data_IF_742361137669
#
_entry.id   IF_742361137669
#
_cell.length_a   1.000
_cell.length_b   1.000
_cell.length_c   1.000
_cell.angle_alpha   90.00
_cell.angle_beta   90.00
_cell.angle_gamma   90.00
#
_symmetry.space_group_name_H-M   'P 1'
#
loop_
_entity.id
_entity.type
_entity.pdbx_description
1 polymer ?
#
# COMPACT_ATOMS: atom_id res chain seq x y z
N UNK A 1 -9.05 9.77 -0.08
CA UNK A 1 -10.45 8.45 0.38
C UNK A 1 -11.56 8.94 -0.44
N UNK A 2 -12.39 8.14 -1.08
CA UNK A 2 -13.51 8.89 -1.72
C UNK A 2 -14.52 9.84 -0.86
N UNK A 3 -14.49 9.97 0.57
CA UNK A 3 -15.08 11.07 1.03
C UNK A 3 -14.35 11.90 0.75
N UNK A 4 -12.76 12.07 0.98
CA UNK A 4 -12.16 13.88 0.94
C UNK A 4 -12.38 13.98 -0.39
N UNK A 5 -12.70 12.91 -1.11
CA UNK A 5 -12.51 13.70 -2.62
C UNK A 5 -13.87 14.19 -3.22
N UNK A 6 -14.98 13.92 -2.37
CA UNK A 6 -16.35 14.30 -2.43
C UNK A 6 -16.20 15.58 -1.79
N UNK A 7 -15.85 15.62 -0.60
CA UNK A 7 -15.75 16.70 0.44
C UNK A 7 -14.82 18.16 -0.57
N UNK A 8 -13.59 17.61 -1.43
CA UNK A 8 -12.86 18.56 -2.03
C UNK A 8 -13.83 19.28 -3.12
N UNK A 9 -14.36 18.36 -4.06
CA UNK A 9 -15.71 18.64 -4.78
C UNK A 9 -16.57 19.60 -4.86
N UNK A 10 -17.20 19.35 -3.60
CA UNK A 10 -18.38 20.21 -2.64
C UNK A 10 -17.80 21.74 -2.70
N UNK A 11 -16.65 21.63 -2.43
CA UNK A 11 -15.79 23.41 -1.98
C UNK A 11 -16.02 23.75 -3.54
N UNK A 12 -15.23 22.99 -4.42
CA UNK A 12 -14.67 23.41 -5.95
C UNK A 12 -15.67 23.99 -6.64
N UNK A 13 -16.91 22.83 -6.40
CA UNK A 13 -18.37 23.34 -7.21
C UNK A 13 -18.97 24.66 -6.63
N UNK A 14 -18.73 24.65 -5.35
CA UNK A 14 -19.30 26.24 -4.73
C UNK A 14 -18.46 27.21 -5.03
N UNK A 15 -17.52 27.00 -5.97
CA UNK A 15 -16.25 28.10 -6.33
C UNK A 15 -16.80 28.58 -7.89
N UNK A 16 -17.82 27.35 -8.21
CA UNK A 16 -18.31 27.73 -9.61
C UNK A 16 -17.73 26.73 -10.57
N UNK A 17 -16.68 26.30 -10.68
CA UNK A 17 -15.94 25.25 -10.93
C UNK A 17 -16.12 23.72 -11.46
N UNK A 18 -16.25 22.87 -12.12
CA UNK A 18 -16.18 21.55 -12.20
C UNK A 18 -15.01 20.85 -11.42
N UNK A 19 -15.21 19.74 -10.93
CA UNK A 19 -14.48 19.38 -10.28
C UNK A 19 -14.07 17.25 -10.88
N UNK A 20 -13.33 16.71 -11.05
CA UNK A 20 -12.49 15.31 -11.64
C UNK A 20 -11.94 14.45 -10.66
N UNK A 21 -12.17 13.39 -9.92
CA UNK A 21 -11.72 12.83 -9.41
C UNK A 21 -10.94 11.98 -9.97
N UNK A 22 -9.45 11.48 -9.60
CA UNK A 22 -8.53 10.94 -10.06
C UNK A 22 -8.17 10.20 -9.35
N UNK A 23 -7.60 8.58 -10.40
CA UNK A 23 -6.84 7.88 -9.26
C UNK A 23 -5.74 7.24 -10.44
N UNK A 24 -4.59 6.75 -10.13
CA UNK A 24 -3.11 6.47 -10.60
C UNK A 24 -3.10 5.36 -10.15
N UNK A 25 -2.67 3.83 -10.87
CA UNK A 25 -2.91 2.72 -10.36
C UNK A 25 -1.65 1.99 -11.55
N UNK A 26 -0.74 1.54 -10.45
CA UNK A 26 0.49 1.27 -11.46
C UNK A 26 1.97 2.02 -11.15
N UNK A 27 2.92 1.80 -11.68
CA UNK A 27 4.20 2.05 -11.62
C UNK A 27 4.42 3.76 -12.14
N UNK A 28 5.13 4.37 -12.03
CA UNK A 28 5.49 5.63 -13.01
C UNK A 28 5.61 4.88 -15.13
N UNK A 29 5.06 6.15 -15.87
CA UNK A 29 5.29 6.08 -17.31
C UNK A 29 6.84 5.34 -17.31
N UNK A 30 7.32 4.86 -18.39
CA UNK A 30 7.96 4.28 -19.11
C UNK A 30 8.55 2.70 -18.44
N UNK A 31 7.66 2.42 -17.10
CA UNK A 31 7.35 0.47 -17.94
C UNK A 31 6.91 -0.35 -18.29
N UNK A 32 6.94 -1.61 -18.37
CA UNK A 32 6.92 -2.63 -19.22
C UNK A 32 5.09 -2.06 -19.35
N UNK A 33 4.57 -2.06 -18.10
CA UNK A 33 3.30 -2.38 -17.97
C UNK A 33 2.96 -0.82 -17.38
N UNK A 34 2.05 0.31 -18.18
CA UNK A 34 2.16 1.55 -18.31
C UNK A 34 0.69 1.59 -17.10
N UNK A 35 1.35 2.92 -16.63
CA UNK A 35 -0.06 3.08 -15.12
C UNK A 35 -1.57 3.20 -15.98
N UNK A 36 -2.38 3.52 -14.99
CA UNK A 36 -3.62 3.78 -15.45
C UNK A 36 -4.52 4.33 -14.26
N UNK A 37 -4.60 6.00 -15.21
CA UNK A 37 -5.33 6.64 -14.78
C UNK A 37 -6.89 6.75 -14.84
N UNK A 38 -7.30 6.26 -13.64
CA UNK A 38 -8.81 6.36 -13.60
C UNK A 38 -9.28 7.82 -13.13
N UNK A 39 -11.11 8.09 -13.88
CA UNK A 39 -11.37 9.22 -13.83
C UNK A 39 -12.89 9.52 -13.62
N UNK A 40 -13.23 9.86 -12.61
CA UNK A 40 -14.96 9.86 -12.10
C UNK A 40 -14.74 11.35 -12.02
N UNK A 41 -16.52 11.79 -11.79
CA UNK A 41 -16.61 13.00 -11.68
C UNK A 41 -17.54 13.45 -12.91
N UNK A 42 -17.57 15.10 -12.66
CA UNK A 42 -18.45 16.35 -13.84
C UNK A 42 -17.05 16.02 -15.00
N UNK A 43 -17.76 15.44 -16.05
CA UNK A 43 -16.87 15.22 -17.65
C UNK A 43 -15.84 15.00 -17.31
N UNK A 44 -16.11 13.78 -17.02
CA UNK A 44 -14.20 13.24 -16.34
C UNK A 44 -13.74 12.60 -17.93
N UNK A 45 -14.56 12.76 -19.47
CA UNK A 45 -13.93 12.45 -20.23
C UNK A 45 -12.99 13.53 -20.56
N UNK A 46 -13.12 14.60 -20.46
CA UNK A 46 -12.01 16.01 -20.97
C UNK A 46 -10.39 15.81 -20.34
N UNK A 47 -10.83 14.56 -19.32
CA UNK A 47 -9.16 14.01 -19.55
C UNK A 47 -8.50 13.12 -20.17
N UNK A 48 -9.59 12.40 -20.90
CA UNK A 48 -8.78 11.36 -22.03
C UNK A 48 -7.80 11.98 -23.04
N UNK A 49 -7.89 13.30 -23.21
CA UNK A 49 -6.84 14.09 -23.45
C UNK A 49 -5.01 13.83 -23.38
N UNK A 50 -5.37 13.02 -21.65
CA UNK A 50 -4.26 12.83 -21.23
C UNK A 50 -3.15 11.10 -21.73
N UNK A 51 -4.28 10.12 -22.44
CA UNK A 51 -3.92 9.19 -22.64
C UNK A 51 -2.76 9.44 -23.79
N UNK A 52 -1.76 8.33 -23.57
CA UNK A 52 -0.61 7.95 -24.52
C UNK A 52 -0.30 6.94 -24.28
N UNK A 53 0.82 6.67 -25.27
CA UNK A 53 1.19 5.08 -24.76
C UNK A 53 2.22 4.57 -23.86
N UNK A 54 2.19 5.34 -23.23
CA UNK A 54 2.84 5.10 -21.77
C UNK A 54 2.23 5.51 -20.35
N UNK A 55 0.14 5.68 -20.60
CA UNK A 55 -0.33 6.09 -19.98
C UNK A 55 -2.10 5.63 -20.74
N UNK A 56 -2.48 4.96 -19.82
CA UNK A 56 -3.89 4.40 -19.83
C UNK A 56 -4.85 5.62 -18.77
N UNK A 57 -5.89 5.90 -20.06
CA UNK A 57 -6.80 6.84 -19.24
C UNK A 57 -8.41 5.85 -19.14
N UNK A 58 -8.76 5.72 -17.88
CA UNK A 58 -10.15 4.96 -17.89
C UNK A 58 -10.78 6.00 -17.22
N UNK A 59 -11.78 6.26 -17.87
CA UNK A 59 -13.24 6.84 -17.50
C UNK A 59 -14.15 5.51 -16.58
N UNK A 60 -14.27 6.19 -14.91
CA UNK A 60 -15.69 5.39 -14.67
C UNK A 60 -16.99 6.12 -14.29
N UNK A 61 -18.08 5.33 -14.40
CA UNK A 61 -19.26 6.00 -14.24
C UNK A 61 -19.27 5.67 -12.96
N UNK A 62 -20.27 6.15 -12.01
CA UNK A 62 -20.69 6.56 -10.68
C UNK A 62 -20.26 7.86 -10.06
N UNK A 63 -19.97 8.88 -10.73
CA UNK A 63 -19.81 10.23 -10.25
C UNK A 63 -18.49 10.66 -9.23
N UNK A 64 -17.99 11.44 -8.50
CA UNK A 64 -17.03 11.99 -7.91
C UNK A 64 -17.08 10.57 -6.44
N UNK A 65 -15.44 10.33 -6.32
CA UNK A 65 -15.27 9.42 -5.60
C UNK A 65 -15.38 7.94 -5.99
N UNK A 66 -15.32 7.37 -7.02
CA UNK A 66 -15.38 6.83 -8.02
C UNK A 66 -14.19 5.89 -7.96
N UNK A 67 -13.01 7.07 -9.03
CA UNK A 67 -11.67 6.73 -9.20
C UNK A 67 -11.02 6.60 -7.94
N UNK A 68 -10.99 7.45 -6.67
CA UNK A 68 -10.69 7.22 -5.32
C UNK A 68 -10.98 5.97 -4.99
N UNK A 69 -11.93 5.46 -5.10
CA UNK A 69 -12.82 4.20 -4.48
C UNK A 69 -12.00 2.82 -5.03
N UNK A 70 -11.94 2.81 -6.52
CA UNK A 70 -10.87 1.62 -7.49
C UNK A 70 -9.38 1.61 -6.53
N UNK A 71 -8.91 2.85 -6.54
CA UNK A 71 -7.49 3.02 -6.02
C UNK A 71 -7.39 2.59 -4.51
N UNK A 72 -8.40 2.69 -3.59
CA UNK A 72 -8.28 2.48 -2.43
C UNK A 72 -8.75 1.15 -2.42
N UNK A 73 -9.31 0.22 -3.05
CA UNK A 73 -9.53 -1.23 -3.15
C UNK A 73 -8.24 -1.86 -3.86
N UNK A 74 -7.70 -1.49 -4.80
CA UNK A 74 -6.85 -1.81 -5.33
C UNK A 74 -5.13 -1.76 -4.24
N UNK A 75 -5.33 -0.54 -3.85
CA UNK A 75 -4.18 -0.50 -2.43
C UNK A 75 -4.38 -1.35 -1.31
N UNK A 76 -5.65 -1.55 -0.79
CA UNK A 76 -5.93 -2.22 0.08
C UNK A 76 -5.54 -3.93 -0.32
N UNK A 77 -5.62 -4.46 -1.49
CA UNK A 77 -5.27 -5.54 -1.36
C UNK A 77 -3.53 -5.68 -2.01
N UNK A 78 -3.05 -4.82 -2.27
CA UNK A 78 -1.53 -4.78 -2.87
C UNK A 78 -0.58 -4.21 -1.07
N UNK A 79 -0.89 -3.54 -0.38
CA UNK A 79 -0.57 -3.21 1.04
C UNK A 79 -0.62 -4.51 2.10
N UNK A 80 -2.11 -4.42 1.94
CA UNK A 80 -2.77 -5.58 2.91
C UNK A 80 -1.93 -6.52 2.89
N UNK A 81 -1.92 -7.63 1.78
CA UNK A 81 -1.07 -8.64 1.66
C UNK A 81 0.30 -8.76 2.08
N UNK A 82 1.34 -7.18 1.37
CA UNK A 82 2.24 -6.71 1.94
C UNK A 82 2.12 -7.31 3.32
N UNK A 83 1.92 -6.39 4.06
CA UNK A 83 1.83 -6.11 5.97
C UNK A 83 1.55 -7.59 6.08
N UNK A 84 0.30 -8.30 5.84
CA UNK A 84 0.41 -9.69 6.01
C UNK A 84 1.54 -11.16 6.43
N UNK A 85 2.40 -10.95 4.88
CA UNK A 85 3.44 -11.37 4.50
C UNK A 85 4.49 -11.42 5.37
N UNK A 86 4.63 -9.48 5.81
CA UNK A 86 6.00 -9.12 6.97
C UNK A 86 5.23 -9.84 8.28
N UNK A 87 3.89 -9.83 8.86
CA UNK A 87 3.62 -9.97 10.10
C UNK A 87 3.75 -11.70 10.08
N UNK A 88 3.72 -12.42 9.13
CA UNK A 88 3.76 -13.96 9.09
C UNK A 88 5.23 -14.21 9.04
N UNK A 89 6.02 -13.70 8.54
CA UNK A 89 7.54 -13.76 8.71
C UNK A 89 8.26 -13.04 10.17
N UNK A 90 7.82 -11.94 10.07
CA UNK A 90 8.17 -11.15 12.11
C UNK A 90 7.46 -12.51 12.61
N UNK A 91 6.32 -13.06 12.93
CA UNK A 91 5.75 -13.97 13.63
C UNK A 91 6.70 -15.06 13.82
N UNK A 92 6.98 -15.76 13.07
CA UNK A 92 7.68 -16.56 12.51
C UNK A 92 9.33 -16.80 13.06
N UNK A 93 9.24 -15.59 13.21
CA UNK A 93 11.24 -15.36 13.66
C UNK A 93 10.74 -15.45 15.18
N UNK A 94 9.74 -14.80 15.80
CA UNK A 94 9.86 -14.07 17.19
C UNK A 94 9.09 -16.24 18.36
N UNK A 95 8.64 -17.16 16.96
CA UNK A 95 8.35 -17.95 17.59
C UNK A 95 9.11 -18.87 17.73
N UNK A 96 10.41 -18.82 16.82
CA UNK A 96 11.52 -19.93 16.63
C UNK A 96 11.29 -20.38 15.41
N UNK A 97 10.14 -20.51 14.50
CA UNK A 97 9.81 -20.93 13.40
C UNK A 97 10.38 -20.51 11.83
N UNK A 98 10.79 -19.33 12.10
CA UNK A 98 11.33 -18.81 10.65
C UNK A 98 11.76 -19.90 9.40
N UNK A 99 12.57 -20.90 9.87
CA UNK A 99 13.21 -21.86 8.89
C UNK A 99 11.94 -23.17 8.36
N UNK A 100 11.64 -23.31 10.01
CA UNK A 100 10.10 -24.37 9.06
C UNK A 100 9.18 -23.58 8.21
N UNK A 101 8.98 -22.27 8.44
CA UNK A 101 8.01 -21.78 7.77
C UNK A 101 8.48 -21.43 6.20
N UNK A 102 9.76 -21.39 5.88
CA UNK A 102 10.32 -20.93 4.98
C UNK A 102 10.36 -22.33 4.05
N UNK A 103 10.52 -23.15 4.38
CA UNK A 103 10.94 -24.88 3.72
C UNK A 103 9.26 -24.86 3.54
N UNK A 104 8.02 -24.72 4.37
CA UNK A 104 6.87 -25.18 4.23
C UNK A 104 6.61 -24.30 2.73
N UNK A 105 6.52 -23.24 2.83
CA UNK A 105 6.15 -21.96 2.09
C UNK A 105 6.90 -22.56 0.95
N UNK A 106 8.51 -23.02 0.83
CA UNK A 106 9.40 -23.23 -0.36
C UNK A 106 8.21 -24.78 -1.21
N UNK A 107 8.05 -25.62 -0.10
CA UNK A 107 7.30 -26.86 -1.02
C UNK A 107 6.21 -26.42 -1.42
N UNK A 108 5.01 -25.65 -0.45
CA UNK A 108 3.58 -25.61 -0.97
C UNK A 108 3.03 -24.30 -1.62
N UNK A 109 4.55 -23.05 -1.58
CA UNK A 109 3.60 -21.87 -1.72
C UNK A 109 5.11 -20.75 -2.72
N UNK A 110 5.50 -21.64 -3.76
CA UNK A 110 6.96 -21.02 -3.66
C UNK A 110 6.86 -19.87 -4.40
N UNK A 111 5.71 -19.57 -5.40
CA UNK A 111 5.17 -18.12 -5.93
C UNK A 111 5.10 -17.01 -5.19
N UNK A 112 4.59 -17.36 -3.88
CA UNK A 112 4.12 -16.97 -2.66
C UNK A 112 5.94 -15.80 -2.00
N UNK A 113 6.52 -17.00 -1.59
CA UNK A 113 7.97 -17.07 -0.91
C UNK A 113 8.74 -16.08 -2.14
N UNK A 114 8.48 -16.65 -3.71
CA UNK A 114 9.41 -15.76 -4.49
C UNK A 114 8.75 -14.04 -4.38
N UNK A 115 7.68 -13.72 -4.04
CA UNK A 115 6.94 -12.26 -3.86
C UNK A 115 7.42 -11.77 -2.73
N UNK A 116 7.38 -12.16 -1.76
CA UNK A 116 7.83 -11.94 -0.37
C UNK A 116 9.26 -11.70 -0.28
N UNK A 117 10.24 -12.48 -1.16
CA UNK A 117 11.65 -12.29 -0.93
C UNK A 117 11.91 -11.49 -2.30
N UNK A 118 11.35 -10.71 -2.78
CA UNK A 118 11.28 -9.66 -4.12
C UNK A 118 10.31 -8.53 -3.71
N UNK A 119 9.84 -8.28 -2.34
CA UNK A 119 8.87 -7.17 -2.04
C UNK A 119 9.46 -6.93 0.03
N UNK A 120 9.56 -7.62 0.65
CA UNK A 120 9.71 -7.39 1.87
C UNK A 120 11.08 -6.77 2.63
N UNK A 121 11.82 -7.00 1.98
CA UNK A 121 13.12 -6.31 2.41
C UNK A 121 13.26 -5.21 1.65
N UNK A 122 13.00 -4.54 1.04
CA UNK A 122 12.09 -2.67 0.78
C UNK A 122 11.30 -1.84 1.40
N UNK A 123 10.19 -2.86 1.86
CA UNK A 123 9.03 -1.95 2.51
C UNK A 123 9.25 -0.88 3.48
N UNK A 124 10.24 -1.01 4.05
CA UNK A 124 10.75 0.25 5.10
C UNK A 124 10.88 1.57 4.37
N UNK A 125 11.40 1.37 3.17
CA UNK A 125 11.69 2.96 2.09
C UNK A 125 10.54 3.30 2.38
N UNK A 126 9.25 2.85 1.95
CA UNK A 126 7.82 3.29 2.15
C UNK A 126 7.25 3.59 3.64
N UNK A 127 7.41 2.75 4.44
CA UNK A 127 6.59 2.34 5.23
C UNK A 127 5.76 3.61 6.06
N UNK A 128 6.89 4.95 6.37
CA UNK A 128 6.00 5.90 6.62
C UNK A 128 4.32 6.04 5.94
N UNK A 129 4.81 6.53 5.02
CA UNK A 129 4.00 7.22 4.26
C UNK A 129 2.85 6.20 4.18
N UNK A 130 3.07 4.83 3.74
CA UNK A 130 2.13 3.96 3.49
C UNK A 130 1.23 3.56 5.29
N UNK A 131 1.78 3.68 6.61
CA UNK A 131 0.86 3.60 7.44
C UNK A 131 0.03 4.81 7.14
N UNK A 132 -0.15 5.90 6.96
CA UNK A 132 -1.16 6.73 6.65
C UNK A 132 -2.04 6.34 5.69
N UNK A 133 -1.50 5.83 4.76
CA UNK A 133 -2.61 5.44 3.19
C UNK A 133 -3.55 4.17 3.33
N UNK A 134 -2.69 3.34 4.71
CA UNK A 134 -3.94 2.32 5.28
C UNK A 134 -4.85 2.66 6.21
N UNK A 135 -4.55 3.97 6.94
CA UNK A 135 -5.42 4.13 7.89
C UNK A 135 -6.53 5.02 6.98
N UNK A 136 -6.11 6.00 5.87
CA UNK A 136 -7.45 6.25 4.35
C UNK A 136 -8.17 4.70 4.06
N UNK A 137 -7.59 3.74 3.82
CA UNK A 137 -8.03 2.52 3.20
C UNK A 137 -9.07 2.11 4.35
N UNK A 138 -8.46 1.87 5.67
CA UNK A 138 -9.61 1.47 6.94
C UNK A 138 -10.86 2.49 6.92
N UNK A 139 -10.75 3.31 6.57
CA UNK A 139 -11.90 4.56 6.66
C UNK A 139 -12.67 4.52 5.74
N UNK A 140 -11.83 3.71 4.60
CA UNK A 140 -13.16 3.44 3.25
C UNK A 140 -13.69 2.51 3.37
N UNK A 141 -13.18 1.66 3.98
CA UNK A 141 -13.70 0.43 4.09
C UNK A 141 -15.42 0.36 5.07
N UNK A 142 -14.72 1.32 6.22
CA UNK A 142 -16.09 1.39 7.44
C UNK A 142 -16.85 2.62 7.07
N UNK A 143 -16.72 3.25 5.60
CA UNK A 143 -17.39 4.50 5.67
C UNK A 143 -18.72 3.16 4.63
N UNK A 144 -18.59 2.32 3.88
CA UNK A 144 -19.31 0.71 3.65
C UNK A 144 -19.61 -0.20 4.02
N UNK A 145 -19.57 0.09 5.43
CA UNK A 145 -19.85 -1.24 6.88
C UNK A 145 -18.96 -2.44 6.61
N UNK A 146 -18.31 -1.97 6.30
CA UNK A 146 -16.74 -3.12 6.60
C UNK A 146 -16.04 -3.04 7.59
N UNK A 147 -15.66 -3.82 8.41
CA UNK A 147 -14.55 -3.65 9.11
C UNK A 147 -13.12 -2.77 8.97
N UNK A 148 -12.58 -2.13 9.45
CA UNK A 148 -11.32 -0.89 9.41
C UNK A 148 -9.75 -2.15 9.95
N UNK A 149 -10.60 -3.19 10.73
CA UNK A 149 -9.41 -3.29 11.59
C UNK A 149 -8.73 -4.26 11.00
N UNK A 150 -9.07 -4.82 9.54
CA UNK A 150 -7.66 -5.84 9.02
C UNK A 150 -6.53 -4.35 8.76
N UNK A 151 -6.86 -3.00 8.24
CA UNK A 151 -6.36 -1.73 7.17
C UNK A 151 -5.58 -1.27 8.52
N UNK A 152 -6.05 -1.33 9.84
CA UNK A 152 -5.24 -0.71 11.40
C UNK A 152 -4.37 -1.14 11.07
N UNK A 153 -4.60 -2.45 11.70
CA UNK A 153 -3.48 -3.61 11.88
C UNK A 153 -2.52 -3.59 11.00
N UNK A 154 -2.93 -3.35 9.34
CA UNK A 154 -1.55 -3.22 8.44
C UNK A 154 -0.96 -2.01 8.49
N UNK A 155 -1.44 -0.59 9.14
CA UNK A 155 -1.06 0.33 9.43
C UNK A 155 0.01 0.47 10.69
N UNK A 156 -0.04 -0.57 11.55
CA UNK A 156 0.93 -0.88 12.66
C UNK A 156 1.63 -1.57 12.51
N UNK A 157 1.68 -2.63 11.07
CA UNK A 157 3.13 -3.20 10.81
C UNK A 157 3.29 -2.05 9.90
N UNK A 158 3.32 -1.15 9.19
CA UNK A 158 3.94 0.02 8.53
C UNK A 158 4.79 0.43 9.81
N UNK A 159 3.72 1.32 10.72
CA UNK A 159 4.65 1.67 11.81
C UNK A 159 5.86 0.62 11.93
N UNK A 160 5.62 -0.60 12.78
CA UNK A 160 7.46 -0.84 13.19
C UNK A 160 8.04 -1.09 12.23
N UNK A 161 7.82 -1.39 10.55
CA UNK A 161 8.70 -1.07 9.91
C UNK A 161 9.23 0.31 9.84
N UNK A 162 8.67 1.44 9.98
CA UNK A 162 9.32 2.94 9.63
C UNK A 162 9.74 3.23 11.25
N UNK A 163 9.73 2.35 12.58
CA UNK A 163 10.68 2.25 13.55
C UNK A 163 12.10 1.48 13.32
N UNK A 164 12.60 0.73 12.75
CA UNK A 164 13.46 -0.27 12.15
C UNK A 164 14.64 0.81 11.97
N UNK A 165 15.79 0.15 12.01
CA UNK A 165 17.23 0.39 11.40
C UNK A 165 17.12 0.73 9.68
N UNK A 166 15.96 0.05 9.09
CA UNK A 166 15.96 0.56 7.97
C UNK A 166 15.41 1.61 7.41
N UNK A 167 14.56 2.01 7.96
CA UNK A 167 13.68 3.35 8.35
C UNK A 167 14.48 4.59 7.26
N UNK A 168 15.59 4.74 7.20
CA UNK A 168 16.56 5.87 6.53
C UNK A 168 16.67 5.52 5.55
N UNK A 169 16.28 4.44 4.95
CA UNK A 169 16.60 4.20 3.40
C UNK A 169 15.56 4.45 2.30
N UNK A 170 15.61 5.00 1.61
CA UNK A 170 14.64 5.34 0.68
C UNK A 170 14.62 4.10 -1.06
N UNK A 171 13.77 4.44 -1.75
CA UNK A 171 14.03 3.18 -2.70
C UNK A 171 15.60 3.47 -4.30
N UNK A 172 15.99 4.70 -3.85
CA UNK A 172 17.50 4.84 -4.10
C UNK A 172 18.39 4.48 -3.72
N UNK A 173 18.42 4.55 -2.18
CA UNK A 173 19.91 3.99 -1.69
C UNK A 173 19.33 2.84 -0.96
N UNK A 174 18.37 2.14 -1.01
CA UNK A 174 18.13 0.71 -0.05
C UNK A 174 18.79 -0.48 -0.66
N UNK A 175 19.86 -0.98 0.21
CA UNK A 175 20.74 -2.08 -0.30
C UNK A 175 20.18 -3.56 -0.98
N UNK A 176 20.28 -3.34 -2.28
CA UNK A 176 19.70 -4.28 -3.42
C UNK A 176 20.04 -5.42 -3.01
N UNK A 177 21.00 -6.18 -2.28
CA UNK A 177 21.32 -6.95 -2.12
C UNK A 177 20.68 -7.94 -0.61
N UNK A 178 19.99 -7.22 0.15
CA UNK A 178 19.32 -7.73 1.03
C UNK A 178 18.38 -8.59 1.08
N UNK A 179 18.45 -9.92 2.18
CA UNK A 179 17.69 -11.31 2.13
C UNK A 179 16.77 -10.56 2.72
N UNK A 180 16.00 -11.72 3.05
CA UNK A 180 14.52 -11.57 3.09
C UNK A 180 14.70 -11.85 5.47
N UNK A 181 15.66 -12.15 5.01
CA UNK A 181 16.26 -12.78 6.83
C UNK A 181 16.96 -11.73 7.56
N UNK A 182 17.68 -10.96 6.90
CA UNK A 182 17.95 -9.55 7.27
C UNK A 182 17.04 -8.62 7.64
N UNK A 183 15.91 -8.36 6.36
CA UNK A 183 15.21 -7.51 7.08
C UNK A 183 14.15 -8.57 8.07
N UNK A 184 13.39 -9.26 8.19
CA UNK A 184 12.82 -9.58 9.59
C UNK A 184 13.55 -9.52 10.58
N UNK A 185 15.08 -9.69 10.65
CA UNK A 185 15.59 -9.24 11.58
C UNK A 185 15.70 -8.15 12.38
N UNK A 186 15.81 -7.17 11.44
CA UNK A 186 15.84 -5.59 11.62
C UNK A 186 14.21 -5.38 12.24
N UNK A 187 13.40 -5.85 11.85
CA UNK A 187 12.21 -5.48 12.07
C UNK A 187 11.19 -6.18 13.67
N UNK A 188 12.24 -7.66 13.87
CA UNK A 188 12.12 -8.29 15.05
C UNK A 188 12.61 -7.29 16.25
N UNK A 189 13.96 -6.80 16.31
CA UNK A 189 14.76 -5.75 16.31
C UNK A 189 14.42 -4.59 17.11
N UNK A 190 13.45 -3.76 16.41
CA UNK A 190 12.15 -2.80 16.45
C UNK A 190 10.79 -3.25 17.22
N UNK A 191 10.43 -4.58 17.25
CA UNK A 191 9.14 -4.76 17.84
C UNK A 191 9.75 -5.40 19.45
N UNK A 192 11.02 -5.84 19.46
CA UNK A 192 11.45 -6.17 20.75
C UNK A 192 11.81 -4.71 21.63
N UNK A 193 12.61 -3.24 20.65
CA UNK A 193 12.43 -1.99 21.62
C UNK A 193 11.17 -1.26 21.96
N UNK A 194 10.00 -1.82 21.38
CA UNK A 194 8.75 -1.33 21.62
C UNK A 194 8.40 -1.48 22.95
N UNK A 195 8.48 -3.17 22.93
CA UNK A 195 8.51 -3.66 24.00
C UNK A 195 9.24 -3.20 25.38
N UNK A 196 9.96 -3.02 25.16
CA UNK A 196 10.81 -2.64 26.55
C UNK A 196 10.38 -0.87 27.00
N UNK A 197 9.92 -0.23 25.56
CA UNK A 197 9.35 1.25 26.34
C UNK A 197 8.42 0.96 26.56
N UNK A 198 7.11 0.10 26.38
CA UNK A 198 6.11 -0.08 27.08
C UNK A 198 6.01 -0.17 28.41
N UNK A 199 7.23 -1.05 28.97
CA UNK A 199 6.98 -1.70 30.40
C UNK A 199 7.61 -0.56 31.62
#
# INVERSE_FOLDING_TARGET
APATSRTIADIIETAGADYIDGGIIGMPPGRKNPPRLYVSGDRPERLEVLARPDMIVRTLDGGVGAASAIKMCYAALNKGAMTLETLVLVGAAQLGLASELRRELADAQPQTLERMEGRVPWLAADAERWSGEMLEIARTFADVGLTPLIHEGAAEIFDLLADSSLASETRETANRSRTIEEAVAAFSASLSARARDAA
#
